data_IF_005180263359
#
_entry.id   IF_005180263359
#
_cell.length_a   1.000
_cell.length_b   1.000
_cell.length_c   1.000
_cell.angle_alpha   90.00
_cell.angle_beta   90.00
_cell.angle_gamma   90.00
#
_symmetry.space_group_name_H-M   'P 1'
#
loop_
_entity.id
_entity.type
_entity.pdbx_description
1 polymer ?
#
# COMPACT_ATOMS: atom_id res chain seq x y z
N UNK A 1 29.21 23.07 -36.40
CA UNK A 1 27.76 23.92 -35.51
C UNK A 1 27.43 23.55 -34.17
N UNK A 2 27.79 24.59 -32.93
CA UNK A 2 27.63 24.27 -31.77
C UNK A 2 25.69 25.26 -31.63
N UNK A 3 25.26 24.73 -30.51
CA UNK A 3 23.90 24.93 -29.94
C UNK A 3 23.87 25.26 -28.43
N UNK A 4 23.20 25.81 -28.07
CA UNK A 4 23.57 26.51 -26.90
C UNK A 4 22.11 25.78 -26.23
N UNK A 5 23.11 25.46 -25.27
CA UNK A 5 22.67 24.50 -23.47
C UNK A 5 22.31 25.35 -22.32
N UNK A 6 21.48 26.19 -22.06
CA UNK A 6 21.48 26.51 -20.76
C UNK A 6 22.63 27.49 -20.61
N UNK A 7 23.01 28.24 -21.55
CA UNK A 7 24.16 29.40 -21.80
C UNK A 7 25.52 29.15 -21.67
N UNK A 8 25.54 27.72 -22.21
CA UNK A 8 26.47 27.22 -22.99
C UNK A 8 26.60 26.28 -23.96
N UNK A 9 27.87 26.72 -24.60
CA UNK A 9 27.87 25.54 -26.23
C UNK A 9 28.61 24.62 -25.88
N UNK A 10 27.54 23.88 -26.87
CA UNK A 10 28.26 22.58 -26.88
C UNK A 10 27.64 22.20 -28.37
N UNK A 11 28.42 20.83 -28.71
CA UNK A 11 28.64 20.45 -30.00
C UNK A 11 27.03 19.28 -30.22
N UNK A 12 26.84 19.52 -31.41
CA UNK A 12 25.60 18.59 -31.41
C UNK A 12 26.04 17.22 -30.82
N UNK A 13 26.40 16.73 -30.83
CA UNK A 13 26.77 15.31 -29.74
C UNK A 13 26.34 16.03 -28.65
N UNK A 14 26.67 16.91 -27.79
CA UNK A 14 26.92 16.84 -26.42
C UNK A 14 25.44 17.78 -26.23
N UNK A 15 24.78 18.33 -27.28
CA UNK A 15 23.16 18.58 -26.96
C UNK A 15 22.12 17.66 -27.08
N UNK A 16 22.83 16.91 -28.10
CA UNK A 16 21.65 15.54 -27.98
C UNK A 16 22.21 14.69 -26.66
N UNK A 17 23.41 14.41 -25.94
CA UNK A 17 23.06 14.19 -25.11
C UNK A 17 22.88 14.47 -23.91
N UNK A 18 22.13 15.98 -23.57
CA UNK A 18 21.79 16.33 -22.71
C UNK A 18 20.15 16.06 -22.69
N UNK A 19 19.96 16.29 -23.98
CA UNK A 19 18.46 15.73 -23.89
C UNK A 19 18.26 14.94 -24.03
N UNK A 20 18.83 12.89 -24.73
CA UNK A 20 18.79 12.37 -23.96
C UNK A 20 18.33 12.11 -22.25
N UNK A 21 19.53 12.42 -21.17
CA UNK A 21 19.77 12.30 -20.41
C UNK A 21 18.31 12.97 -19.28
N UNK A 22 18.23 14.41 -20.04
CA UNK A 22 16.40 14.76 -19.76
C UNK A 22 15.47 14.50 -20.00
N UNK A 23 15.58 13.39 -20.70
CA UNK A 23 14.44 12.67 -21.38
C UNK A 23 14.27 11.24 -20.14
N UNK A 24 15.58 10.66 -19.71
CA UNK A 24 15.50 9.90 -19.55
C UNK A 24 15.38 10.39 -17.79
N UNK A 25 15.97 11.24 -17.55
CA UNK A 25 15.16 11.78 -16.12
C UNK A 25 13.50 11.85 -15.83
N UNK A 26 13.37 12.33 -16.80
CA UNK A 26 11.66 12.85 -17.52
C UNK A 26 10.83 11.44 -17.02
N UNK A 27 11.16 10.69 -17.71
CA UNK A 27 11.01 9.31 -17.70
C UNK A 27 10.86 8.48 -16.09
N UNK A 28 12.51 8.49 -15.85
CA UNK A 28 12.16 7.74 -14.42
C UNK A 28 11.45 9.02 -13.39
N UNK A 29 11.18 9.75 -13.36
CA UNK A 29 10.35 10.98 -12.47
C UNK A 29 8.73 10.68 -12.86
N UNK A 30 8.99 10.38 -13.65
CA UNK A 30 7.50 10.01 -14.48
C UNK A 30 6.82 8.47 -13.84
N UNK A 31 7.61 7.71 -14.47
CA UNK A 31 7.47 6.58 -13.46
C UNK A 31 7.18 6.04 -11.89
N UNK A 32 8.23 7.08 -11.54
CA UNK A 32 8.64 6.86 -10.40
C UNK A 32 7.49 7.80 -8.95
N UNK A 33 6.87 9.03 -9.60
CA UNK A 33 5.99 9.61 -9.58
C UNK A 33 4.37 8.75 -9.30
N UNK A 34 4.39 8.16 -9.95
CA UNK A 34 3.15 6.99 -10.47
C UNK A 34 3.70 5.82 -9.56
N UNK A 35 4.44 5.89 -8.53
CA UNK A 35 4.51 4.43 -8.27
C UNK A 35 3.47 3.21 -7.28
N UNK A 36 2.85 2.88 -8.84
CA UNK A 36 2.23 1.66 -8.42
C UNK A 36 3.14 0.68 -9.05
N UNK A 37 4.86 0.83 -9.20
CA UNK A 37 5.70 -0.42 -9.42
C UNK A 37 5.09 -1.46 -8.74
N UNK A 38 4.59 -2.78 -9.67
CA UNK A 38 4.50 -3.94 -8.65
C UNK A 38 5.69 -3.93 -8.22
N UNK A 39 5.90 -4.64 -6.69
CA UNK A 39 6.94 -4.84 -6.24
C UNK A 39 7.09 -6.71 -6.71
N UNK A 40 6.48 -6.85 -8.17
CA UNK A 40 6.28 -8.06 -9.32
C UNK A 40 7.93 -8.94 -9.24
N UNK A 41 9.02 -7.99 -9.43
CA UNK A 41 10.21 -9.48 -9.36
C UNK A 41 10.30 -9.99 -8.20
N UNK A 42 10.30 -9.32 -6.95
CA UNK A 42 9.92 -9.83 -5.50
C UNK A 42 8.63 -10.89 -4.92
N UNK A 43 7.87 -10.52 -5.53
CA UNK A 43 6.81 -11.00 -5.17
C UNK A 43 5.33 -11.40 -6.52
N UNK A 44 6.17 -11.57 -7.42
CA UNK A 44 5.58 -11.84 -9.20
C UNK A 44 3.97 -13.19 -8.74
N UNK A 45 4.24 -13.62 -7.67
CA UNK A 45 2.59 -14.25 -7.20
C UNK A 45 1.86 -13.64 -6.45
N UNK A 46 2.20 -12.83 -5.77
CA UNK A 46 1.36 -12.02 -4.65
C UNK A 46 0.55 -10.67 -5.33
N UNK A 47 -0.53 -11.09 -5.56
CA UNK A 47 -1.39 -10.20 -6.37
C UNK A 47 -2.06 -8.94 -5.30
N UNK A 48 -1.49 -9.09 -4.50
CA UNK A 48 -2.11 -8.17 -2.77
C UNK A 48 -3.47 -8.58 -3.06
N UNK A 49 -4.34 -7.77 -2.69
CA UNK A 49 -5.43 -7.60 -2.59
C UNK A 49 -6.29 -7.17 -4.02
N UNK A 50 -5.86 -7.19 -4.79
CA UNK A 50 -6.33 -6.84 -6.32
C UNK A 50 -7.47 -7.22 -6.80
N UNK A 51 -7.96 -8.94 -6.86
CA UNK A 51 -9.18 -9.59 -6.77
C UNK A 51 -10.02 -9.59 -6.06
N UNK A 52 -9.84 -9.20 -4.45
CA UNK A 52 -10.92 -8.95 -3.86
C UNK A 52 -11.44 -7.71 -4.48
N UNK A 53 -10.51 -6.83 -4.22
CA UNK A 53 -10.82 -5.13 -5.02
C UNK A 53 -11.95 -5.30 -6.44
N UNK A 54 -11.60 -5.95 -6.88
CA UNK A 54 -12.22 -6.81 -8.61
C UNK A 54 -13.72 -7.30 -7.48
N UNK A 55 -13.71 -8.24 -7.18
CA UNK A 55 -15.25 -9.08 -6.53
C UNK A 55 -15.91 -7.64 -6.04
N UNK A 56 -15.19 -7.04 -4.92
CA UNK A 56 -16.26 -5.69 -4.35
C UNK A 56 -17.04 -4.72 -5.19
N UNK A 57 -15.77 -4.32 -6.24
CA UNK A 57 -15.99 -4.09 -7.83
C UNK A 57 -17.62 -4.08 -8.23
N UNK A 58 -17.30 -5.45 -8.25
CA UNK A 58 -18.31 -6.46 -9.08
C UNK A 58 -19.78 -6.91 -8.45
N UNK A 59 -19.24 -6.70 -6.72
CA UNK A 59 -21.01 -6.57 -6.13
C UNK A 59 -21.47 -5.13 -5.79
N UNK A 60 -20.82 -4.03 -6.12
CA UNK A 60 -21.31 -2.56 -6.28
C UNK A 60 -20.76 -2.16 -4.55
N UNK A 61 -19.32 -2.95 -3.83
CA UNK A 61 -19.02 -2.55 -2.86
C UNK A 61 -18.18 -1.27 -2.85
N UNK A 62 -17.66 -0.48 -2.46
CA UNK A 62 -16.65 0.84 -2.46
C UNK A 62 -15.76 0.22 -1.68
N UNK A 63 -14.48 0.08 -2.24
CA UNK A 63 -13.10 0.01 -1.83
C UNK A 63 -12.11 1.27 -1.44
N UNK A 64 -12.26 1.56 -0.45
CA UNK A 64 -11.41 2.59 0.63
C UNK A 64 -10.12 2.45 0.94
N UNK A 65 -9.08 2.94 0.58
CA UNK A 65 -7.94 3.05 0.74
C UNK A 65 -7.15 3.92 1.72
N UNK A 66 -8.10 3.96 2.84
CA UNK A 66 -7.72 5.08 3.83
C UNK A 66 -8.72 4.84 5.30
N UNK A 67 -7.98 6.10 6.30
CA UNK A 67 -9.35 5.50 7.59
C UNK A 67 -10.90 6.41 6.73
N UNK A 68 -11.56 5.70 6.64
CA UNK A 68 -12.91 5.99 6.52
C UNK A 68 -13.60 5.29 8.42
N UNK A 69 -13.84 6.28 8.59
CA UNK A 69 -15.24 6.00 9.54
C UNK A 69 -16.45 4.76 9.11
N UNK A 70 -15.89 3.59 9.67
CA UNK A 70 -16.40 2.59 9.07
C UNK A 70 -17.82 2.54 9.81
N UNK A 71 -19.00 2.07 9.03
CA UNK A 71 -20.16 1.57 10.10
C UNK A 71 -20.63 -0.12 10.27
N UNK A 72 -21.65 -0.36 10.74
CA UNK A 72 -22.17 -1.55 10.84
C UNK A 72 -22.14 -2.56 10.15
N UNK A 73 -21.98 -2.30 8.91
CA UNK A 73 -21.81 -2.76 7.66
C UNK A 73 -20.40 -2.47 6.78
N UNK A 74 -19.48 -1.98 7.76
CA UNK A 74 -17.93 -1.79 6.80
C UNK A 74 -17.18 -3.51 6.87
N UNK A 75 -16.69 -3.64 6.12
CA UNK A 75 -15.62 -4.97 6.10
C UNK A 75 -13.92 -3.93 6.43
N UNK A 76 -13.33 -4.41 7.61
CA UNK A 76 -11.70 -3.87 7.46
C UNK A 76 -10.59 -4.95 7.55
N UNK A 77 -10.26 -5.04 6.51
CA UNK A 77 -9.40 -6.00 6.05
C UNK A 77 -7.71 -4.94 6.76
N UNK A 78 -7.10 -5.81 7.23
CA UNK A 78 -6.03 -5.45 7.61
C UNK A 78 -4.99 -6.93 7.65
N UNK A 79 -3.92 -6.11 6.15
CA UNK A 79 -2.90 -7.15 5.76
C UNK A 79 -1.33 -6.96 6.13
N UNK A 80 -0.77 -7.51 7.48
CA UNK A 80 0.52 -7.23 8.31
C UNK A 80 -0.10 -6.09 8.99
N UNK A 81 0.07 -5.98 10.44
CA UNK A 81 -0.89 -5.38 11.69
C UNK A 81 -0.10 -3.94 11.71
N UNK A 82 -0.11 -2.89 11.48
CA UNK A 82 0.83 -1.83 11.84
C UNK A 82 1.60 -2.06 13.34
N UNK A 83 3.05 -1.82 13.67
CA UNK A 83 3.32 -1.99 15.09
C UNK A 83 3.33 -0.94 15.48
N UNK A 84 2.73 -0.02 14.92
CA UNK A 84 2.71 1.50 15.40
C UNK A 84 0.91 2.20 14.95
N UNK A 85 0.12 1.47 14.98
CA UNK A 85 -1.44 1.49 15.36
C UNK A 85 -1.64 2.83 15.47
N UNK A 86 -2.05 4.43 15.18
CA UNK A 86 -2.33 5.23 16.24
C UNK A 86 -3.48 4.91 16.95
N UNK A 87 -4.09 5.02 17.80
CA UNK A 87 -5.08 4.71 19.01
C UNK A 87 -6.42 5.30 18.72
N UNK A 88 -6.57 6.80 18.04
CA UNK A 88 -7.85 6.85 16.95
C UNK A 88 -8.43 6.13 15.90
N UNK A 89 -7.04 5.31 15.15
CA UNK A 89 -7.58 4.16 13.88
C UNK A 89 -7.87 3.11 14.71
N UNK A 90 -7.50 2.46 16.03
CA UNK A 90 -7.90 1.20 16.54
C UNK A 90 -9.14 1.77 17.27
N UNK A 91 -9.76 2.73 18.05
CA UNK A 91 -10.44 3.28 18.29
C UNK A 91 -11.93 3.35 17.23
N UNK A 92 -11.59 3.53 16.00
CA UNK A 92 -12.55 3.70 14.99
C UNK A 92 -12.74 2.37 14.33
N UNK A 93 -11.93 1.32 14.29
CA UNK A 93 -12.39 0.15 13.71
C UNK A 93 -12.81 -0.46 15.20
N UNK A 94 -12.72 -0.33 16.25
CA UNK A 94 -13.03 -1.01 17.59
C UNK A 94 -14.57 -0.68 17.63
N UNK A 95 -14.83 0.89 17.05
CA UNK A 95 -16.06 1.21 17.15
C UNK A 95 -17.11 0.32 15.99
N UNK A 96 -16.94 0.36 15.10
CA UNK A 96 -17.30 0.21 13.85
C UNK A 96 -17.72 -1.59 14.43
N UNK A 97 -16.53 -2.58 14.51
CA UNK A 97 -17.09 -3.71 14.87
C UNK A 97 -17.77 -4.13 15.85
N UNK A 98 -17.80 -3.87 16.97
CA UNK A 98 -18.73 -2.79 18.17
C UNK A 98 -20.37 -2.84 17.60
N UNK A 99 -20.43 -2.09 16.53
CA UNK A 99 -21.95 -1.48 15.55
C UNK A 99 -22.13 -2.86 14.97
N UNK A 100 -21.69 -3.94 15.17
CA UNK A 100 -21.78 -5.15 14.01
C UNK A 100 -21.09 -5.41 12.71
N UNK A 101 -19.97 -4.10 12.78
CA UNK A 101 -18.89 -4.43 11.15
C UNK A 101 -17.89 -5.87 11.59
N UNK A 102 -17.16 -6.07 10.55
CA UNK A 102 -16.34 -6.99 10.65
C UNK A 102 -14.98 -6.65 10.31
N UNK A 103 -14.32 -7.37 10.92
CA UNK A 103 -12.83 -7.12 11.13
C UNK A 103 -11.77 -8.68 10.73
N UNK A 104 -11.17 -8.33 9.60
CA UNK A 104 -10.63 -9.30 8.86
C UNK A 104 -8.80 -8.88 9.04
N UNK A 105 -8.59 -10.15 9.86
CA UNK A 105 -6.69 -9.67 10.27
C UNK A 105 -6.00 -11.09 9.49
N UNK A 106 -5.33 -10.63 8.83
CA UNK A 106 -4.15 -11.52 8.37
C UNK A 106 -2.76 -11.01 8.05
N UNK A 107 -2.10 -11.46 9.35
CA UNK A 107 -0.87 -11.33 9.93
C UNK A 107 -0.43 -12.42 10.66
N UNK A 108 0.82 -12.97 10.73
CA UNK A 108 1.63 -13.79 11.71
C UNK A 108 2.40 -13.31 12.66
N UNK A 109 2.63 -12.21 12.57
CA UNK A 109 3.20 -11.41 13.58
C UNK A 109 3.09 -10.59 14.50
N UNK A 110 3.77 -10.51 15.69
CA UNK A 110 4.03 -9.75 17.06
C UNK A 110 3.12 -8.63 17.28
N UNK A 111 3.15 -8.10 16.13
CA UNK A 111 2.40 -6.56 16.03
C UNK A 111 0.40 -7.13 15.80
N UNK A 112 0.29 -8.29 15.32
CA UNK A 112 -1.36 -8.86 15.04
C UNK A 112 -1.48 -8.60 16.42
N UNK A 113 -1.50 -9.12 17.09
CA UNK A 113 -1.65 -9.40 19.10
C UNK A 113 -2.16 -8.28 19.19
N UNK A 114 -1.01 -7.40 19.12
CA UNK A 114 -1.25 -5.72 19.73
C UNK A 114 -2.17 -4.95 19.45
N UNK A 115 -2.30 -5.31 18.16
CA UNK A 115 -3.63 -4.43 17.30
C UNK A 115 -4.86 -5.39 17.52
N UNK A 116 -5.11 -6.18 17.77
CA UNK A 116 -6.35 -7.10 18.01
C UNK A 116 -6.71 -6.92 19.88
N UNK A 117 -5.66 -7.03 20.05
CA UNK A 117 -5.79 -6.07 21.84
C UNK A 117 -6.32 -4.81 22.09
N UNK A 118 -5.66 -3.93 21.28
CA UNK A 118 -6.25 -2.34 21.13
C UNK A 118 -7.89 -2.28 20.44
N UNK A 119 -8.54 -3.44 19.93
CA UNK A 119 -9.35 -3.05 19.06
C UNK A 119 -10.51 -3.89 20.05
N UNK A 120 -10.08 -4.64 21.45
CA UNK A 120 -10.79 -4.85 22.28
C UNK A 120 -11.03 -6.41 21.66
N UNK A 121 -10.19 -7.49 20.84
CA UNK A 121 -10.67 -8.64 20.27
C UNK A 121 -10.11 -9.33 21.82
N UNK A 122 -10.96 -10.99 21.85
CA UNK A 122 -10.38 -11.95 22.48
C UNK A 122 -9.25 -12.86 21.96
N UNK A 123 -9.38 -12.42 20.75
CA UNK A 123 -8.56 -13.41 19.55
C UNK A 123 -7.05 -12.70 19.79
N UNK A 124 -6.71 -13.84 19.89
CA UNK A 124 -4.67 -13.82 19.43
C UNK A 124 -4.60 -14.93 18.21
N UNK A 125 -3.49 -14.52 17.61
CA UNK A 125 -2.82 -15.10 16.35
C UNK A 125 -1.73 -15.70 17.41
N UNK A 126 -1.65 -17.20 17.42
CA UNK A 126 -0.11 -17.81 17.57
C UNK A 126 0.70 -18.44 16.29
N UNK A 127 1.98 -18.21 16.60
CA UNK A 127 2.95 -18.64 15.75
C UNK A 127 3.07 -20.14 15.29
N UNK A 128 2.92 -20.55 14.14
CA UNK A 128 2.46 -21.91 13.71
C UNK A 128 3.66 -22.85 14.58
N UNK A 129 2.88 -23.95 14.86
CA UNK A 129 3.99 -25.28 15.62
C UNK A 129 5.66 -25.40 14.42
N UNK A 130 6.47 -24.90 14.82
CA UNK A 130 7.55 -25.22 13.64
C UNK A 130 8.31 -26.81 14.45
N UNK A 131 7.47 -27.72 13.29
CA UNK A 131 7.90 -28.66 13.24
C UNK A 131 9.51 -28.82 13.19
N UNK A 132 10.17 -28.94 14.58
CA UNK A 132 11.34 -29.58 14.26
C UNK A 132 12.09 -30.78 13.87
#
# INVERSE_FOLDING_TARGET
MSVSVLGRSVGVPGALLALLVVALVAGVVTVGATSTAPYDPYNADWTGTSELRRLADGDGRTVVFAPAAGGPETTHLVVGAPANASDDRVAGVARSVRAGGTLVVADESPAANAYLAGVGADARVQPGLRHS
#
